data_IF_469111350405
#
_entry.id   IF_469111350405
#
_cell.length_a   1.000
_cell.length_b   1.000
_cell.length_c   1.000
_cell.angle_alpha   90.00
_cell.angle_beta   90.00
_cell.angle_gamma   90.00
#
_symmetry.space_group_name_H-M   'P 1'
#
loop_
_entity.id
_entity.type
_entity.pdbx_description
1 polymer ?
#
# COMPACT_ATOMS: atom_id res chain seq x y z
N UNK A 1 9.75 18.63 27.53
CA UNK A 1 10.62 18.31 26.65
C UNK A 1 10.28 17.26 25.87
N UNK A 2 8.92 16.78 25.43
CA UNK A 2 8.16 15.46 24.54
C UNK A 2 8.47 15.74 23.58
N UNK A 3 8.93 17.31 22.73
CA UNK A 3 9.11 17.57 21.43
C UNK A 3 10.03 17.00 20.48
N UNK A 4 11.19 16.77 21.31
CA UNK A 4 12.08 16.17 20.60
C UNK A 4 12.42 14.68 20.29
N UNK A 5 12.07 14.07 21.02
CA UNK A 5 11.90 12.03 20.63
C UNK A 5 10.74 12.06 19.93
N UNK A 6 10.04 12.68 19.72
CA UNK A 6 8.65 12.58 18.60
C UNK A 6 9.49 12.60 17.26
N UNK A 7 10.24 13.93 17.25
CA UNK A 7 10.81 14.33 15.78
C UNK A 7 11.73 13.38 15.70
N UNK A 8 12.59 12.79 16.35
CA UNK A 8 13.44 12.18 16.09
C UNK A 8 12.96 10.74 15.84
N UNK A 9 11.81 9.67 16.62
CA UNK A 9 11.09 8.64 15.47
C UNK A 9 10.31 8.90 14.23
N UNK A 10 10.02 10.57 13.86
CA UNK A 10 9.25 10.64 12.82
C UNK A 10 10.44 10.24 11.69
N UNK A 11 11.67 11.45 12.07
CA UNK A 11 12.49 11.15 10.72
C UNK A 11 13.02 9.49 10.88
N UNK A 12 13.49 8.71 11.53
CA UNK A 12 13.79 7.39 11.56
C UNK A 12 12.60 6.51 10.85
N UNK A 13 11.35 7.18 10.83
CA UNK A 13 10.39 6.49 9.98
C UNK A 13 10.64 6.67 8.81
N UNK A 14 10.78 8.10 8.37
CA UNK A 14 10.80 8.51 7.16
C UNK A 14 11.83 8.09 6.68
N UNK A 15 13.32 7.59 7.17
CA UNK A 15 14.37 6.93 6.63
C UNK A 15 14.38 5.63 6.27
N UNK A 16 13.19 4.89 6.83
CA UNK A 16 13.05 3.74 6.45
C UNK A 16 12.11 3.07 5.30
N UNK A 17 11.08 4.35 5.39
CA UNK A 17 10.18 4.53 4.49
C UNK A 17 11.22 4.47 2.84
N UNK A 18 11.96 5.63 3.33
CA UNK A 18 12.64 6.07 1.72
C UNK A 18 13.93 4.95 1.74
N UNK A 19 14.36 4.25 2.68
CA UNK A 19 15.32 3.27 1.86
C UNK A 19 14.26 1.87 1.30
N UNK A 20 13.20 1.92 1.37
CA UNK A 20 12.13 0.89 0.75
C UNK A 20 11.89 1.11 -0.51
N UNK A 21 11.71 -0.12 -1.25
CA UNK A 21 11.53 0.02 -2.72
C UNK A 21 9.60 0.66 -2.67
N UNK A 22 9.14 -0.02 -1.66
CA UNK A 22 8.01 -0.34 -1.55
C UNK A 22 6.88 0.69 -1.82
N UNK A 23 5.32 0.80 -2.37
CA UNK A 23 4.46 1.25 -2.02
C UNK A 23 3.58 1.25 -1.26
N UNK A 24 3.06 0.20 -0.94
CA UNK A 24 2.38 -0.22 0.55
C UNK A 24 3.92 -0.35 1.63
N UNK A 25 2.87 0.43 2.84
CA UNK A 25 3.85 0.46 3.88
C UNK A 25 2.68 -0.29 4.93
N UNK A 26 2.98 -1.20 5.62
CA UNK A 26 2.39 -1.51 6.75
C UNK A 26 2.49 -0.81 8.30
N UNK A 27 1.78 -0.10 9.20
CA UNK A 27 2.26 -0.57 9.96
C UNK A 27 3.30 -1.94 10.99
N UNK A 28 2.87 -2.83 11.32
CA UNK A 28 3.86 -3.88 11.15
C UNK A 28 5.34 -4.27 10.43
N UNK A 29 5.43 -3.38 9.50
CA UNK A 29 6.67 -3.19 8.84
C UNK A 29 7.51 -2.08 9.81
N UNK A 30 7.05 -1.53 10.56
CA UNK A 30 7.47 -0.52 11.56
C UNK A 30 7.07 -1.00 13.13
N UNK A 31 7.14 -1.86 13.51
CA UNK A 31 6.49 -2.11 14.80
C UNK A 31 7.44 -2.61 15.61
N UNK A 32 8.97 -2.64 15.32
CA UNK A 32 10.40 -2.41 15.54
C UNK A 32 10.92 -1.13 15.98
N UNK A 33 9.90 -0.34 15.21
CA UNK A 33 10.82 0.94 16.25
C UNK A 33 9.94 1.80 17.18
N UNK A 34 9.17 1.58 17.62
CA UNK A 34 8.46 2.20 18.30
C UNK A 34 7.11 1.39 19.03
N UNK A 35 6.60 1.76 20.16
CA UNK A 35 5.29 1.28 20.15
C UNK A 35 4.04 1.85 19.32
N UNK A 36 2.63 1.03 19.81
CA UNK A 36 1.66 1.57 18.80
C UNK A 36 1.26 2.85 18.70
N UNK A 37 1.24 3.41 19.58
CA UNK A 37 0.62 4.72 20.19
C UNK A 37 1.46 5.68 19.22
N UNK A 38 2.75 5.62 19.43
CA UNK A 38 3.90 6.35 19.14
C UNK A 38 4.02 6.72 17.66
N UNK A 39 3.88 5.34 16.82
CA UNK A 39 4.18 4.79 15.67
C UNK A 39 2.95 5.64 14.88
N UNK A 40 1.32 5.71 15.63
CA UNK A 40 0.65 5.95 15.01
C UNK A 40 0.54 7.61 14.97
N UNK A 41 1.18 8.42 15.49
CA UNK A 41 1.63 9.80 15.79
C UNK A 41 2.44 9.95 14.90
N UNK A 42 3.62 9.67 14.45
CA UNK A 42 4.92 9.65 13.56
C UNK A 42 4.14 9.93 11.80
N UNK A 43 3.40 8.20 12.15
CA UNK A 43 2.69 8.23 10.47
C UNK A 43 1.65 9.64 10.89
N UNK A 44 0.50 10.16 11.66
CA UNK A 44 -0.03 10.67 10.92
C UNK A 44 0.95 12.09 10.66
N UNK A 45 2.10 12.61 11.43
CA UNK A 45 2.57 13.66 10.64
C UNK A 45 2.98 13.09 9.36
N UNK A 46 3.62 12.48 9.33
CA UNK A 46 4.12 11.81 7.32
C UNK A 46 2.80 12.00 6.58
N UNK A 47 1.28 12.03 7.01
CA UNK A 47 0.54 11.95 6.15
C UNK A 47 0.05 13.86 5.99
N UNK A 48 0.53 14.17 7.59
CA UNK A 48 0.04 15.99 7.03
C UNK A 48 0.91 16.33 6.40
N UNK A 49 2.30 15.62 5.92
CA UNK A 49 3.59 15.80 5.12
C UNK A 49 2.95 15.59 3.28
N UNK A 50 1.73 14.96 3.18
CA UNK A 50 1.89 14.01 1.98
C UNK A 50 2.91 13.41 1.67
N UNK A 51 3.97 12.69 2.46
CA UNK A 51 4.32 11.93 2.40
C UNK A 51 3.56 10.26 2.10
N UNK A 52 2.64 9.91 2.77
CA UNK A 52 1.71 8.50 3.12
C UNK A 52 0.48 8.66 2.99
N UNK A 53 -0.37 8.09 2.91
CA UNK A 53 -1.96 8.39 2.93
C UNK A 53 -2.73 6.99 3.05
N UNK A 54 -3.37 7.50 4.13
CA UNK A 54 -3.74 5.82 4.50
C UNK A 54 -4.90 5.35 3.60
N UNK A 55 -4.49 3.94 3.21
CA UNK A 55 -5.50 3.05 2.45
C UNK A 55 -6.00 2.44 3.25
N UNK A 56 -6.22 1.85 4.65
CA UNK A 56 -6.52 0.65 5.50
C UNK A 56 -6.57 0.72 6.62
N UNK A 57 -7.09 -0.49 7.38
CA UNK A 57 -6.64 -0.24 9.11
C UNK A 57 -5.02 -0.88 9.04
N UNK A 58 -3.92 -0.12 9.47
CA UNK A 58 -2.64 -0.60 9.39
C UNK A 58 -1.95 -0.29 8.42
N UNK A 59 -2.15 0.19 7.09
CA UNK A 59 -2.37 -0.04 5.38
C UNK A 59 -1.84 1.43 5.14
N UNK A 60 -0.51 1.39 4.61
CA UNK A 60 -0.66 3.25 3.99
C UNK A 60 0.01 3.16 2.87
N UNK A 61 -0.27 3.85 1.98
CA UNK A 61 -0.04 4.09 0.30
C UNK A 61 1.07 5.18 0.47
N UNK A 62 2.57 5.05 0.05
CA UNK A 62 3.40 6.16 -0.50
C UNK A 62 2.87 7.29 -1.44
N UNK A 63 3.18 8.14 -1.08
CA UNK A 63 2.53 9.51 -1.89
C UNK A 63 4.02 9.97 -2.72
N UNK A 64 3.63 10.33 -3.97
CA UNK A 64 4.56 10.85 -4.72
C UNK A 64 4.50 12.49 -5.13
N UNK A 65 4.92 13.34 -5.38
CA UNK A 65 4.22 14.63 -6.38
C UNK A 65 4.41 13.91 -8.18
N UNK A 66 3.11 14.17 -8.60
CA UNK A 66 2.93 14.61 -10.05
C UNK A 66 3.16 15.77 -10.43
N UNK A 67 4.16 15.67 -11.35
CA UNK A 67 4.46 17.44 -11.98
C UNK A 67 3.37 17.44 -12.88
N UNK A 68 2.52 16.34 -13.64
CA UNK A 68 1.60 16.54 -14.10
C UNK A 68 0.24 16.82 -13.94
N UNK A 69 0.16 16.45 -13.01
CA UNK A 69 -1.39 17.01 -12.10
C UNK A 69 -0.92 18.03 -10.94
N UNK A 70 0.24 18.74 -10.38
CA UNK A 70 0.24 19.39 -9.75
C UNK A 70 -0.32 19.05 -8.44
N UNK A 71 -0.52 17.32 -7.83
CA UNK A 71 -1.07 17.00 -6.94
C UNK A 71 -0.05 15.86 -6.25
N UNK A 72 -0.05 15.57 -5.02
CA UNK A 72 0.48 14.40 -4.45
C UNK A 72 -0.66 12.92 -4.98
N UNK A 73 -0.18 11.97 -5.20
CA UNK A 73 -0.95 10.98 -6.05
C UNK A 73 0.37 9.37 -4.84
N UNK A 74 -1.13 8.79 -5.50
CA UNK A 74 -0.58 7.06 -4.79
C UNK A 74 0.28 6.90 -5.73
N UNK A 75 1.69 6.52 -5.15
CA UNK A 75 2.70 5.77 -5.67
C UNK A 75 2.17 4.68 -6.19
N UNK A 76 1.99 4.03 -8.08
CA UNK A 76 1.62 2.67 -8.53
C UNK A 76 -0.19 3.42 -8.31
N UNK A 77 -1.12 2.28 -9.03
CA UNK A 77 -2.34 1.81 -8.81
C UNK A 77 -2.69 0.96 -7.61
N UNK A 78 -3.64 1.29 -7.11
CA UNK A 78 -4.58 0.79 -6.28
C UNK A 78 -4.54 -0.97 -6.25
N UNK A 79 -4.17 -1.69 -7.48
CA UNK A 79 -4.25 -2.70 -7.59
C UNK A 79 -2.47 -3.36 -7.39
N UNK A 80 -2.14 -2.45 -7.62
CA UNK A 80 -0.45 -2.97 -7.32
C UNK A 80 -0.23 -2.71 -5.95
N UNK A 81 -0.82 -1.79 -5.48
CA UNK A 81 -0.30 -1.44 -3.76
C UNK A 81 -1.42 -2.59 -3.36
N UNK A 82 -2.32 -3.17 -4.05
CA UNK A 82 -3.35 -3.87 -3.00
C UNK A 82 -2.83 -5.32 -3.11
N UNK A 83 -2.14 -5.73 -4.14
CA UNK A 83 -1.08 -6.79 -4.76
C UNK A 83 -0.22 -7.00 -3.23
N UNK A 84 0.87 -5.93 -3.26
CA UNK A 84 2.07 -6.00 -2.56
C UNK A 84 1.56 -5.87 -1.37
N UNK A 85 0.36 -5.33 -0.53
CA UNK A 85 -0.24 -5.47 0.43
C UNK A 85 -0.69 -6.86 0.79
N UNK A 86 -1.42 -7.30 -0.21
CA UNK A 86 -1.42 -8.92 0.06
C UNK A 86 -0.09 -9.70 0.28
N UNK A 87 0.50 -9.70 -0.45
CA UNK A 87 2.29 -10.22 -0.79
C UNK A 87 2.54 -9.75 1.22
N UNK A 88 2.67 -8.33 1.69
CA UNK A 88 3.18 -8.27 2.90
C UNK A 88 2.57 -9.08 3.82
N UNK A 89 1.47 -9.53 3.95
CA UNK A 89 0.29 -10.36 5.29
C UNK A 89 0.47 -11.46 4.40
N UNK A 90 1.29 -12.18 3.91
CA UNK A 90 1.84 -13.58 3.35
C UNK A 90 -0.01 -14.01 3.17
N UNK A 91 -0.34 -12.99 2.30
CA UNK A 91 -2.07 -13.75 1.92
C UNK A 91 -1.68 -14.21 0.54
N UNK A 92 -2.06 -15.29 0.01
CA UNK A 92 -1.91 -16.11 -0.96
C UNK A 92 -2.84 -15.18 -1.94
N UNK A 93 -2.06 -14.97 -3.65
CA UNK A 93 -3.28 -14.72 -4.13
C UNK A 93 -2.73 -14.75 -5.57
N UNK A 94 -3.41 -14.66 -6.93
CA UNK A 94 -3.05 -15.31 -8.28
C UNK A 94 -3.70 -14.03 -9.15
N UNK A 95 -2.92 -13.59 -10.44
CA UNK A 95 -3.50 -12.80 -11.20
C UNK A 95 -4.79 -13.36 -11.93
N UNK A 96 -5.69 -12.17 -12.14
CA UNK A 96 -6.54 -12.49 -13.06
C UNK A 96 -6.49 -13.93 -14.30
N UNK A 97 -7.03 -14.68 -14.89
CA UNK A 97 -7.12 -15.53 -16.50
C UNK A 97 -6.59 -14.30 -17.58
N UNK A 98 -7.08 -13.13 -17.55
CA UNK A 98 -6.62 -12.41 -18.37
C UNK A 98 -5.62 -11.84 -18.33
N UNK A 99 -4.76 -11.98 -17.28
CA UNK A 99 -3.55 -10.98 -16.89
C UNK A 99 -2.72 -12.36 -17.78
N UNK A 100 -2.88 -13.30 -17.16
CA UNK A 100 -1.90 -14.29 -17.33
C UNK A 100 -1.91 -14.73 -18.80
N UNK A 101 -3.15 -14.46 -19.30
CA UNK A 101 -3.20 -15.06 -20.85
C UNK A 101 -2.32 -13.58 -21.51
N UNK A 102 -2.63 -12.29 -21.37
CA UNK A 102 -1.89 -11.55 -22.02
C UNK A 102 -0.42 -11.51 -21.68
N UNK A 103 -0.06 -11.77 -20.29
CA UNK A 103 1.01 -12.13 -19.96
C UNK A 103 2.03 -13.40 -20.40
N UNK A 104 1.41 -14.11 -21.03
CA UNK A 104 1.90 -15.28 -21.61
C UNK A 104 1.72 -15.85 -23.48
N UNK A 105 0.95 -14.32 -23.60
CA UNK A 105 1.25 -13.85 -25.10
C UNK A 105 -0.08 -14.67 -26.01
N UNK A 106 -0.75 -15.53 -25.30
CA UNK A 106 -2.39 -16.30 -24.98
C UNK A 106 -2.96 -15.33 -25.42
N UNK A 107 -3.18 -13.86 -25.22
CA UNK A 107 -4.04 -13.19 -26.12
C UNK A 107 -3.38 -11.29 -26.09
N UNK A 108 -3.60 -11.02 -27.18
CA UNK A 108 -3.36 -9.71 -27.38
C UNK A 108 -4.21 -8.97 -26.85
N UNK A 109 -5.46 -8.65 -25.97
CA UNK A 109 -6.30 -8.49 -25.67
C UNK A 109 -5.42 -7.30 -24.06
N UNK A 110 -5.21 -6.14 -23.96
CA UNK A 110 -4.44 -5.70 -22.90
C UNK A 110 -5.61 -5.71 -22.02
N UNK A 111 -5.34 -6.33 -20.66
CA UNK A 111 -6.72 -6.14 -19.84
C UNK A 111 -6.74 -5.06 -19.07
N UNK A 112 -7.95 -4.59 -19.25
CA UNK A 112 -8.00 -3.10 -18.39
C UNK A 112 -8.42 -3.30 -16.76
N UNK A 113 -9.14 -3.76 -16.84
CA UNK A 113 -9.57 -3.81 -15.25
C UNK A 113 -9.48 -4.83 -14.66
N UNK A 114 -8.23 -5.89 -14.83
CA UNK A 114 -8.17 -7.18 -13.86
C UNK A 114 -8.07 -7.09 -12.72
N UNK A 115 -8.96 -8.52 -12.08
CA UNK A 115 -9.41 -8.40 -11.00
C UNK A 115 -8.34 -9.24 -10.52
N UNK A 116 -7.92 -9.22 -8.80
CA UNK A 116 -6.55 -10.42 -8.37
C UNK A 116 -7.84 -11.28 -7.36
N UNK A 117 -7.35 -12.59 -7.81
CA UNK A 117 -7.64 -13.50 -7.01
C UNK A 117 -7.24 -13.82 -5.88
N UNK A 118 -7.38 -13.89 -4.65
CA UNK A 118 -7.20 -13.67 -3.32
C UNK A 118 -7.26 -15.27 -2.73
N UNK A 119 -6.46 -16.16 -2.75
CA UNK A 119 -6.83 -17.91 -2.27
C UNK A 119 -6.92 -17.60 -0.74
N UNK A 120 -8.16 -17.86 0.02
CA UNK A 120 -8.54 -18.18 1.38
C UNK A 120 -9.34 -17.10 1.87
N UNK A 121 -8.84 -16.39 3.29
CA UNK A 121 -9.86 -15.65 3.79
C UNK A 121 -8.88 -14.09 3.61
N UNK A 122 -9.86 -13.07 2.94
CA UNK A 122 -9.25 -11.28 3.41
C UNK A 122 -10.23 -10.73 3.44
N UNK A 123 -10.44 -9.59 4.51
CA UNK A 123 -11.46 -9.00 4.37
C UNK A 123 -11.28 -7.25 5.26
N UNK A 124 -10.13 -7.11 4.79
CA UNK A 124 -9.43 -5.60 5.06
C UNK A 124 -10.03 -4.56 3.79
N UNK A 125 -10.38 -4.10 4.17
CA UNK A 125 -10.98 -2.83 3.06
C UNK A 125 -9.77 -1.73 2.73
N UNK A 126 -8.95 -1.94 1.44
CA UNK A 126 -8.12 -1.05 0.73
C UNK A 126 -8.67 -0.04 -0.39
N UNK A 127 -8.40 1.21 0.14
CA UNK A 127 -9.33 1.94 -0.78
C UNK A 127 -8.40 3.48 -0.77
N UNK A 128 -8.38 4.39 -1.73
CA UNK A 128 -7.75 5.71 -2.02
C UNK A 128 -8.61 6.56 -2.90
N UNK A 129 -9.05 7.23 -1.33
CA UNK A 129 -10.35 8.28 -2.27
C UNK A 129 -11.55 7.43 -2.89
N UNK A 130 -12.00 7.47 -3.56
CA UNK A 130 -13.28 6.46 -4.18
C UNK A 130 -12.80 5.62 -4.76
N UNK A 131 -11.43 5.03 -5.30
CA UNK A 131 -11.34 3.87 -5.82
C UNK A 131 -10.65 2.64 -4.64
N UNK A 132 -11.42 1.48 -4.49
CA UNK A 132 -11.45 0.48 -4.08
C UNK A 132 -9.99 -0.75 -4.73
N UNK A 133 -9.76 -1.16 -3.89
CA UNK A 133 -8.94 -2.57 -4.53
C UNK A 133 -10.08 -3.78 -4.45
N UNK A 134 -10.57 -3.79 -5.56
CA UNK A 134 -11.36 -4.79 -5.73
C UNK A 134 -10.33 -6.78 -6.20
N UNK A 135 -11.23 -7.38 -5.44
CA UNK A 135 -10.60 -8.97 -5.57
C UNK A 135 -11.85 -9.55 -5.63
N UNK A 136 -11.39 -10.73 -6.19
CA UNK A 136 -12.47 -12.03 -5.89
C UNK A 136 -11.83 -13.10 -5.08
N UNK A 137 -12.42 -13.65 -4.23
CA UNK A 137 -12.20 -14.72 -3.59
C UNK A 137 -12.17 -16.12 -4.14
N UNK A 138 -10.81 -16.79 -4.34
CA UNK A 138 -10.78 -17.99 -4.61
C UNK A 138 -11.10 -19.05 -4.25
N UNK A 139 -12.01 -20.02 -3.93
CA UNK A 139 -11.84 -21.18 -2.83
C UNK A 139 -10.45 -22.19 -2.79
N UNK A 140 -10.06 -22.55 -2.49
CA UNK A 140 -9.10 -23.55 -2.24
C UNK A 140 -9.62 -25.17 -2.62
#
# INVERSE_FOLDING_TARGET
MKAGTEQNLRNKILERIRSMSDMAILRSDLADLAPPRQLSRALKQLMNENILVRLGYGIYGRLFFSRYTNRYCLDGFILGVGREVLTKLNIPWLLAQCEEDYNNGRSQQVPVNPTTRVIGHFKRKIQYGDIQFRYQLERR
#
